data_IF_845438304530
#
_entry.id   IF_845438304530
#
_cell.length_a   1.000
_cell.length_b   1.000
_cell.length_c   1.000
_cell.angle_alpha   90.00
_cell.angle_beta   90.00
_cell.angle_gamma   90.00
#
_symmetry.space_group_name_H-M   'P 1'
#
loop_
_entity.id
_entity.type
_entity.pdbx_description
1 polymer ?
#
# COMPACT_ATOMS: atom_id res chain seq x y z
N UNK A 1 -24.92 -0.96 -4.89
CA UNK A 1 -23.59 -0.13 -3.90
C UNK A 1 -24.15 -0.13 -3.01
N UNK A 2 -23.19 -0.55 -1.47
CA UNK A 2 -23.79 0.69 -0.54
C UNK A 2 -23.93 1.85 -0.25
N UNK A 3 -24.62 2.65 0.09
CA UNK A 3 -24.81 4.07 -0.06
C UNK A 3 -23.64 5.03 0.89
N UNK A 4 -22.55 3.93 0.92
CA UNK A 4 -21.28 4.48 1.83
C UNK A 4 -20.41 4.26 1.19
N UNK A 5 -19.88 3.32 -0.30
CA UNK A 5 -19.00 3.41 -0.76
C UNK A 5 -17.94 4.80 -0.72
N UNK A 6 -16.73 4.41 0.13
CA UNK A 6 -16.04 5.64 0.03
C UNK A 6 -15.19 6.00 -1.24
N UNK A 7 -14.91 5.25 -2.18
CA UNK A 7 -14.39 5.09 -3.13
C UNK A 7 -15.32 5.70 -4.27
N UNK A 8 -16.37 5.50 -4.25
CA UNK A 8 -17.56 5.87 -5.55
C UNK A 8 -18.64 7.24 -4.97
N UNK A 9 -19.33 7.90 -5.56
CA UNK A 9 -20.04 8.79 -4.78
C UNK A 9 -21.22 7.70 -4.96
N UNK A 10 -22.18 8.14 -3.79
CA UNK A 10 -23.42 7.59 -2.92
C UNK A 10 -24.30 8.99 -2.97
N UNK A 11 -25.44 8.45 -2.74
CA UNK A 11 -26.60 8.97 -2.00
C UNK A 11 -26.52 9.01 -0.53
N UNK A 12 -26.02 10.14 0.14
CA UNK A 12 -26.27 10.18 1.53
C UNK A 12 -27.57 10.24 2.10
N UNK A 13 -27.50 10.13 3.66
CA UNK A 13 -28.81 9.91 4.23
C UNK A 13 -29.75 11.03 3.70
N UNK A 14 -30.74 10.81 3.68
CA UNK A 14 -32.14 11.64 3.21
C UNK A 14 -32.06 13.38 4.48
N UNK A 15 -31.71 14.56 3.78
CA UNK A 15 -31.62 15.38 4.55
C UNK A 15 -32.99 16.11 5.24
N UNK A 16 -32.94 16.66 5.72
CA UNK A 16 -34.13 17.32 6.93
C UNK A 16 -35.75 17.60 5.69
N UNK A 17 -35.62 17.32 4.47
CA UNK A 17 -36.51 17.02 3.93
C UNK A 17 -37.23 15.58 2.91
N UNK A 18 -35.89 14.97 3.58
CA UNK A 18 -36.09 13.70 2.79
C UNK A 18 -35.60 13.75 1.35
N UNK A 19 -35.12 14.76 0.64
CA UNK A 19 -34.21 14.76 -0.33
C UNK A 19 -33.14 14.19 -0.48
N UNK A 20 -32.79 13.12 -1.51
CA UNK A 20 -31.36 12.34 -1.61
C UNK A 20 -30.25 13.74 -1.28
N UNK A 21 -29.22 13.31 -0.48
CA UNK A 21 -28.17 14.30 -0.51
C UNK A 21 -26.83 13.53 -1.35
N UNK A 22 -26.38 14.10 -2.46
CA UNK A 22 -25.29 13.46 -3.05
C UNK A 22 -23.98 13.68 -2.49
N UNK A 23 -23.30 12.85 -1.93
CA UNK A 23 -21.49 12.87 -1.60
C UNK A 23 -20.64 12.23 -2.41
N UNK A 24 -19.62 13.52 -2.64
CA UNK A 24 -18.52 13.31 -3.68
C UNK A 24 -17.50 12.49 -2.94
N UNK A 25 -17.47 10.96 -3.63
CA UNK A 25 -16.62 10.21 -2.95
C UNK A 25 -15.35 10.63 -3.87
N UNK A 26 -14.29 9.21 -3.54
CA UNK A 26 -12.85 9.52 -4.01
C UNK A 26 -12.46 9.75 -5.44
N UNK A 27 -13.30 8.74 -5.68
CA UNK A 27 -13.17 9.11 -7.48
C UNK A 27 -13.70 10.71 -8.28
N UNK A 28 -14.91 11.67 -7.70
CA UNK A 28 -15.26 12.40 -8.13
C UNK A 28 -14.17 13.59 -7.40
N UNK A 29 -13.50 13.31 -6.30
CA UNK A 29 -12.73 14.34 -6.14
C UNK A 29 -11.34 14.04 -6.82
N UNK A 30 -11.15 13.14 -7.24
CA UNK A 30 -9.81 13.09 -8.18
C UNK A 30 -10.10 13.50 -9.45
N UNK A 31 -11.51 14.26 -10.05
CA UNK A 31 -11.22 14.82 -11.32
C UNK A 31 -10.31 16.07 -11.18
N UNK A 32 -10.04 16.10 -12.63
CA UNK A 32 -8.84 16.85 -12.78
C UNK A 32 -7.14 16.55 -12.19
N UNK A 33 -7.35 15.54 -11.43
CA UNK A 33 -6.19 15.06 -10.79
C UNK A 33 -5.54 13.64 -11.07
N UNK A 34 -5.38 12.89 -10.07
CA UNK A 34 -4.66 11.69 -9.95
C UNK A 34 -5.54 10.90 -8.68
N UNK A 35 -6.02 9.43 -8.67
CA UNK A 35 -6.27 8.84 -7.88
C UNK A 35 -5.26 7.82 -7.62
N UNK A 36 -4.71 7.68 -6.71
CA UNK A 36 -4.39 6.81 -6.34
C UNK A 36 -5.01 5.56 -5.09
N UNK A 37 -4.83 4.68 -5.61
CA UNK A 37 -5.34 3.19 -5.05
C UNK A 37 -4.17 2.38 -4.38
N UNK A 38 -4.05 1.88 -3.30
CA UNK A 38 -2.88 1.60 -2.43
C UNK A 38 -3.99 0.06 -2.80
N UNK A 39 -3.03 -1.31 -2.67
CA UNK A 39 -3.83 -2.43 -3.05
C UNK A 39 -4.91 -2.75 -3.74
N UNK A 40 -4.95 -2.21 -5.31
CA UNK A 40 -5.83 -1.55 -6.17
C UNK A 40 -6.25 -3.76 -6.44
N UNK A 41 -5.54 -4.63 -6.55
CA UNK A 41 -6.00 -6.16 -6.45
C UNK A 41 -6.83 -6.71 -5.36
N UNK A 42 -6.85 -5.69 -4.53
CA UNK A 42 -8.12 -5.98 -3.19
C UNK A 42 -9.25 -5.79 -3.53
N UNK A 43 -9.70 -4.97 -4.39
CA UNK A 43 -10.94 -4.44 -4.67
C UNK A 43 -11.84 -5.61 -4.63
N UNK A 44 -12.99 -5.30 -4.17
CA UNK A 44 -14.18 -6.18 -4.64
C UNK A 44 -14.82 -6.44 -6.14
N UNK A 45 -14.99 -7.52 -7.10
CA UNK A 45 -15.45 -7.43 -8.20
C UNK A 45 -16.28 -6.46 -8.51
N UNK A 46 -17.10 -6.25 -7.99
CA UNK A 46 -17.99 -5.09 -8.42
C UNK A 46 -17.53 -3.47 -8.24
N UNK A 47 -16.89 -3.59 -7.73
CA UNK A 47 -15.96 -1.94 -7.47
C UNK A 47 -14.92 -2.06 -8.37
N UNK A 48 -14.45 -2.92 -8.80
CA UNK A 48 -13.66 -3.16 -9.90
C UNK A 48 -14.09 -3.08 -11.28
N UNK A 49 -15.48 -3.56 -11.65
CA UNK A 49 -16.20 -3.20 -12.70
C UNK A 49 -16.44 -1.58 -13.03
N UNK A 50 -17.55 -1.25 -11.44
CA UNK A 50 -17.32 0.40 -11.51
C UNK A 50 -16.51 1.43 -11.69
N UNK A 51 -15.36 0.69 -11.53
CA UNK A 51 -13.72 1.66 -11.66
C UNK A 51 -13.52 1.87 -12.80
N UNK A 52 -13.47 0.49 -13.70
CA UNK A 52 -13.30 0.28 -15.10
C UNK A 52 -14.11 1.30 -16.17
N UNK A 53 -15.52 0.97 -15.63
CA UNK A 53 -17.08 2.40 -16.19
C UNK A 53 -16.37 3.54 -15.90
N UNK A 54 -16.25 3.83 -15.07
CA UNK A 54 -15.99 5.43 -14.71
C UNK A 54 -14.60 5.74 -15.69
N UNK A 55 -13.49 4.79 -15.77
CA UNK A 55 -12.43 5.32 -16.65
C UNK A 55 -12.78 5.15 -17.82
N UNK A 56 -13.69 4.50 -18.40
CA UNK A 56 -14.14 4.34 -19.63
C UNK A 56 -14.88 5.34 -19.95
N UNK A 57 -16.05 6.16 -19.12
CA UNK A 57 -16.99 7.07 -19.32
C UNK A 57 -16.36 8.61 -18.49
N UNK A 58 -15.58 8.67 -18.48
CA UNK A 58 -14.84 9.69 -17.16
C UNK A 58 -16.36 10.36 -16.51
N UNK A 59 -17.10 10.03 -16.03
CA UNK A 59 -18.66 9.85 -15.25
C UNK A 59 -18.59 8.88 -14.38
N UNK A 60 -19.25 9.64 -13.44
CA UNK A 60 -19.78 8.36 -12.10
C UNK A 60 -21.22 9.20 -11.72
N UNK A 61 -21.97 7.90 -12.48
CA UNK A 61 -23.54 7.99 -12.71
C UNK A 61 -24.01 7.45 -10.95
N UNK A 62 -24.89 8.20 -10.22
CA UNK A 62 -25.31 7.87 -9.16
C UNK A 62 -26.44 7.52 -9.12
N UNK A 63 -26.62 6.25 -8.29
CA UNK A 63 -27.86 5.48 -8.00
C UNK A 63 -28.10 5.36 -6.42
N UNK A 64 -29.55 5.79 -5.91
CA UNK A 64 -30.60 5.85 -4.84
C UNK A 64 -31.79 5.42 -5.00
N UNK A 65 -32.22 4.38 -4.06
CA UNK A 65 -33.16 4.36 -3.93
C UNK A 65 -34.40 4.83 -3.18
N UNK A 66 -34.00 6.01 -3.16
CA UNK A 66 -34.42 7.48 -2.72
C UNK A 66 -34.99 8.31 -4.01
N UNK A 67 -33.91 8.61 -4.81
CA UNK A 67 -34.23 9.39 -5.94
C UNK A 67 -35.38 8.68 -6.80
N UNK A 68 -36.65 9.79 -7.56
CA UNK A 68 -37.50 9.37 -8.72
C UNK A 68 -37.53 10.49 -9.49
N UNK A 69 -36.96 10.46 -10.53
CA UNK A 69 -37.33 11.60 -11.99
C UNK A 69 -38.67 12.25 -12.10
N UNK A 70 -39.81 11.58 -11.22
CA UNK A 70 -40.88 12.38 -11.04
C UNK A 70 -41.53 13.07 -10.06
N UNK A 71 -40.43 13.43 -9.09
CA UNK A 71 -40.44 13.63 -7.93
C UNK A 71 -40.70 15.32 -8.19
N UNK A 72 -41.41 16.30 -8.01
CA UNK A 72 -41.19 17.65 -7.75
C UNK A 72 -40.55 18.11 -6.82
N UNK A 73 -40.56 17.79 -5.73
CA UNK A 73 -39.41 18.29 -4.45
C UNK A 73 -38.43 18.20 -4.59
N UNK A 74 -38.11 17.50 -5.20
CA UNK A 74 -36.30 17.19 -5.81
C UNK A 74 -35.85 18.53 -6.64
N UNK A 75 -34.91 19.09 -5.95
CA UNK A 75 -34.65 20.78 -6.68
C UNK A 75 -33.39 20.24 -7.83
N UNK A 76 -34.21 20.98 -8.94
CA UNK A 76 -33.66 20.89 -10.64
C UNK A 76 -32.16 20.10 -10.63
N UNK A 77 -31.18 20.76 -9.33
CA UNK A 77 -29.59 20.49 -9.98
C UNK A 77 -29.57 18.96 -9.23
N UNK A 78 -30.22 18.86 -8.53
CA UNK A 78 -29.75 17.10 -8.05
C UNK A 78 -30.80 15.66 -9.39
N UNK A 79 -31.45 16.84 -9.97
CA UNK A 79 -32.39 15.84 -10.93
C UNK A 79 -31.14 15.88 -12.14
N UNK A 80 -30.38 16.85 -12.45
CA UNK A 80 -29.31 17.33 -13.19
C UNK A 80 -28.28 15.77 -12.96
N UNK A 81 -27.78 15.94 -11.72
CA UNK A 81 -26.47 15.25 -11.51
C UNK A 81 -26.76 13.52 -11.10
N UNK A 82 -28.47 12.94 -11.09
CA UNK A 82 -28.64 12.02 -10.96
C UNK A 82 -28.99 11.49 -12.59
N UNK A 83 -29.33 12.47 -13.51
CA UNK A 83 -29.45 12.41 -14.96
C UNK A 83 -27.96 12.30 -15.75
N UNK A 84 -27.00 12.93 -15.36
CA UNK A 84 -26.30 13.45 -16.45
C UNK A 84 -24.90 12.98 -15.49
N UNK A 85 -25.25 12.48 -14.40
CA UNK A 85 -23.96 11.97 -13.65
C UNK A 85 -22.95 12.95 -13.12
N UNK A 86 -21.70 12.91 -12.35
CA UNK A 86 -20.90 13.67 -12.47
C UNK A 86 -19.36 13.73 -12.78
N UNK A 87 -18.47 14.59 -13.22
CA UNK A 87 -17.40 14.16 -13.80
C UNK A 87 -16.47 13.58 -13.16
N UNK A 88 -15.61 12.73 -13.78
CA UNK A 88 -14.41 11.94 -13.20
C UNK A 88 -13.63 11.53 -13.78
N UNK A 89 -12.79 12.53 -14.79
CA UNK A 89 -11.78 12.52 -15.21
C UNK A 89 -10.41 12.94 -14.74
N UNK A 90 -9.74 11.32 -14.59
CA UNK A 90 -8.63 11.62 -13.21
C UNK A 90 -7.41 10.60 -14.20
N UNK A 91 -6.54 10.39 -13.85
CA UNK A 91 -5.01 9.51 -14.24
C UNK A 91 -5.29 8.65 -12.64
N UNK A 92 -5.17 7.31 -13.25
CA UNK A 92 -5.51 6.73 -11.90
C UNK A 92 -4.00 5.88 -11.62
N UNK A 93 -3.54 5.92 -10.72
CA UNK A 93 -2.06 4.95 -10.18
C UNK A 93 -2.57 3.77 -8.94
N UNK A 94 -2.55 2.81 -9.32
CA UNK A 94 -2.51 1.34 -8.49
C UNK A 94 -1.28 0.70 -8.21
N UNK A 95 -0.99 0.51 -6.73
CA UNK A 95 -0.12 0.22 -5.94
C UNK A 95 -0.94 -1.85 -5.84
N UNK A 96 -0.15 -2.73 -5.87
CA UNK A 96 -0.45 -3.89 -5.45
C UNK A 96 0.58 -4.70 -5.13
N UNK A 97 0.52 -5.70 -4.41
CA UNK A 97 1.51 -6.72 -3.94
C UNK A 97 0.98 -7.83 -4.97
N UNK A 98 0.03 -7.89 -5.39
CA UNK A 98 -0.60 -9.58 -6.03
C UNK A 98 0.40 -9.33 -7.44
N UNK A 99 0.83 -10.71 -7.80
CA UNK A 99 1.54 -11.12 -9.42
C UNK A 99 0.22 -10.57 -10.44
N UNK A 100 1.02 -9.96 -11.34
CA UNK A 100 0.23 -9.65 -12.23
C UNK A 100 -1.18 -10.83 -12.77
N UNK A 101 -0.86 -11.78 -12.88
CA UNK A 101 -1.88 -12.68 -13.09
C UNK A 101 -3.28 -12.75 -12.51
N UNK A 102 -3.25 -12.24 -11.76
CA UNK A 102 -4.28 -11.98 -10.07
C UNK A 102 -4.99 -10.96 -10.90
N UNK A 103 -4.56 -10.11 -11.40
CA UNK A 103 -4.75 -8.33 -12.18
C UNK A 103 -5.93 -8.69 -13.06
N UNK A 104 -7.36 -8.07 -12.44
CA UNK A 104 -7.67 -8.18 -14.23
C UNK A 104 -7.47 -7.55 -15.15
N UNK A 105 -7.15 -8.44 -16.43
CA UNK A 105 -7.05 -8.25 -17.63
C UNK A 105 -7.32 -6.53 -18.08
N UNK A 106 -8.33 -6.13 -18.07
CA UNK A 106 -9.28 -5.08 -18.24
C UNK A 106 -8.47 -4.17 -17.53
N UNK A 107 -7.93 -3.85 -16.30
CA UNK A 107 -7.16 -2.68 -15.73
C UNK A 107 -5.93 -2.96 -16.14
N UNK A 108 -4.99 -3.99 -16.53
CA UNK A 108 -3.30 -3.95 -17.05
C UNK A 108 -3.42 -3.47 -18.42
N UNK A 109 -4.68 -3.85 -19.12
CA UNK A 109 -4.15 -3.60 -20.56
C UNK A 109 -4.96 -1.84 -21.17
N UNK A 110 -5.19 -0.95 -19.74
CA UNK A 110 -5.30 0.21 -19.82
C UNK A 110 -4.61 1.01 -19.01
N UNK A 111 -3.50 0.17 -18.07
CA UNK A 111 -2.69 1.07 -17.22
C UNK A 111 -0.92 0.63 -17.75
N UNK A 112 0.25 1.41 -17.38
CA UNK A 112 1.24 1.28 -18.03
C UNK A 112 1.84 0.07 -16.30
N UNK A 113 2.43 -0.89 -16.70
CA UNK A 113 2.85 -1.82 -15.73
C UNK A 113 4.64 -1.48 -15.11
N UNK A 114 4.78 -1.60 -14.06
CA UNK A 114 6.05 -1.21 -13.19
C UNK A 114 6.43 -1.97 -12.01
N UNK A 115 7.06 -2.22 -12.39
CA UNK A 115 7.56 -3.66 -11.72
C UNK A 115 8.77 -3.05 -10.46
N UNK A 116 8.48 -3.11 -8.69
CA UNK A 116 9.49 -3.01 -8.30
C UNK A 116 10.10 -4.17 -7.31
N UNK A 117 11.58 -3.98 -7.97
CA UNK A 117 12.20 -5.22 -7.32
C UNK A 117 12.78 -5.42 -5.94
N UNK A 118 12.81 -6.53 -5.31
CA UNK A 118 13.05 -6.41 -3.74
C UNK A 118 14.20 -5.78 -3.53
N UNK A 119 13.91 -5.09 -2.06
CA UNK A 119 15.48 -4.39 -1.42
C UNK A 119 16.36 -5.15 -1.43
N UNK A 120 17.52 -4.86 -1.72
CA UNK A 120 18.87 -5.39 -0.97
C UNK A 120 19.39 -4.69 0.16
N UNK A 121 19.93 -5.59 0.69
CA UNK A 121 20.74 -4.91 1.85
C UNK A 121 21.51 -3.45 2.03
N UNK A 122 22.49 -3.27 0.42
CA UNK A 122 22.24 -1.80 0.59
C UNK A 122 21.18 -0.97 0.80
N UNK A 123 19.93 -1.12 -0.28
CA UNK A 123 19.01 -0.42 -0.37
C UNK A 123 18.40 -0.22 1.32
N UNK A 124 18.35 -1.25 2.31
CA UNK A 124 18.23 -1.47 3.39
C UNK A 124 19.07 -0.33 4.01
N UNK A 125 20.29 -0.42 3.88
CA UNK A 125 21.32 0.49 4.60
C UNK A 125 21.16 1.91 4.26
N UNK A 126 20.60 2.42 2.88
CA UNK A 126 19.78 3.67 2.86
C UNK A 126 18.86 4.29 3.35
N UNK A 127 18.02 3.43 3.48
CA UNK A 127 16.98 3.59 4.15
C UNK A 127 17.10 4.03 5.57
N UNK A 128 17.60 3.25 6.29
CA UNK A 128 18.19 3.33 7.75
C UNK A 128 18.94 4.84 7.98
N UNK A 129 19.96 5.41 7.01
CA UNK A 129 20.20 6.64 6.87
C UNK A 129 19.60 7.48 6.72
N UNK A 130 18.43 7.74 5.75
CA UNK A 130 17.54 8.58 5.27
C UNK A 130 16.74 8.58 6.81
N UNK A 131 15.82 7.17 7.53
CA UNK A 131 15.44 7.62 8.05
C UNK A 131 15.76 8.26 9.97
N UNK A 132 17.45 7.99 10.08
CA UNK A 132 17.74 8.29 11.29
C UNK A 132 17.91 10.02 11.15
N UNK A 133 18.16 10.31 10.00
CA UNK A 133 18.52 11.64 9.52
C UNK A 133 16.96 12.69 9.96
N UNK A 134 15.65 12.54 9.39
CA UNK A 134 14.77 12.38 9.38
C UNK A 134 14.28 12.80 10.76
N UNK A 135 14.81 12.38 11.91
CA UNK A 135 14.44 11.94 12.96
C UNK A 135 15.51 13.08 13.94
N UNK A 136 16.34 12.95 13.54
CA UNK A 136 17.95 14.22 14.33
C UNK A 136 18.26 13.24 15.09
N UNK A 137 19.19 11.62 14.73
CA UNK A 137 19.60 11.20 15.13
C UNK A 137 20.74 10.91 14.65
N UNK A 138 21.57 10.36 15.09
CA UNK A 138 22.73 9.40 14.65
C UNK A 138 22.99 8.04 14.75
N UNK A 139 23.49 7.42 14.15
CA UNK A 139 23.56 5.86 13.99
C UNK A 139 25.21 5.44 13.83
N UNK A 140 25.57 4.37 14.22
CA UNK A 140 26.67 3.93 14.30
C UNK A 140 26.77 2.55 12.93
N UNK A 141 27.69 2.07 12.58
CA UNK A 141 27.71 1.56 11.64
C UNK A 141 27.29 0.07 12.11
N UNK A 142 27.39 -0.50 13.17
CA UNK A 142 27.35 -2.08 13.60
C UNK A 142 25.74 -1.97 14.01
N UNK A 143 25.11 -1.00 14.59
CA UNK A 143 23.79 -1.08 14.67
C UNK A 143 22.82 -1.18 13.11
N UNK A 144 23.26 -0.41 11.95
CA UNK A 144 23.58 -0.56 10.58
C UNK A 144 23.27 -2.43 9.98
N UNK A 145 24.75 -2.53 10.44
CA UNK A 145 24.69 -4.28 10.30
C UNK A 145 24.06 -4.93 10.49
N UNK A 146 23.53 -4.79 11.88
CA UNK A 146 22.72 -5.87 12.49
C UNK A 146 21.27 -5.76 12.11
N UNK A 147 20.65 -4.26 11.73
CA UNK A 147 19.47 -4.48 11.17
C UNK A 147 19.43 -4.47 9.83
N UNK A 148 20.32 -5.05 8.82
CA UNK A 148 20.53 -5.39 7.74
C UNK A 148 20.51 -7.06 7.58
N UNK A 149 21.35 -7.57 9.02
CA UNK A 149 20.88 -9.01 9.02
C UNK A 149 19.69 -9.71 9.44
N UNK A 150 18.86 -8.75 9.90
CA UNK A 150 17.76 -8.74 10.07
C UNK A 150 15.92 -8.57 9.60
N UNK A 151 16.35 -7.60 8.90
CA UNK A 151 14.98 -7.17 7.63
C UNK A 151 15.52 -6.77 6.18
N UNK A 152 14.87 -7.51 5.38
CA UNK A 152 14.73 -6.56 4.05
C UNK A 152 13.38 -5.98 4.03
N UNK A 153 12.61 -5.26 4.46
CA UNK A 153 11.63 -4.56 4.22
C UNK A 153 11.78 -3.03 5.19
N UNK A 154 12.28 -2.11 4.41
CA UNK A 154 12.36 -0.93 4.39
C UNK A 154 11.24 -0.35 5.68
N UNK A 155 10.10 -0.75 5.61
CA UNK A 155 9.14 -0.22 7.11
C UNK A 155 9.80 -1.33 8.31
N UNK A 156 9.91 -2.21 8.00
CA UNK A 156 10.60 -2.92 9.49
C UNK A 156 11.91 -2.38 10.03
N UNK A 157 13.07 -1.98 8.78
CA UNK A 157 13.75 -1.19 9.14
C UNK A 157 13.65 -0.03 10.41
N UNK A 158 12.72 1.07 9.47
CA UNK A 158 12.13 2.12 10.18
C UNK A 158 11.70 1.97 11.36
N UNK A 159 10.66 0.87 11.72
CA UNK A 159 10.07 0.91 12.95
C UNK A 159 11.12 0.13 13.88
N UNK A 160 12.52 -0.23 13.60
CA UNK A 160 13.39 -0.60 14.32
C UNK A 160 14.06 0.65 15.17
N UNK A 161 14.26 1.31 13.94
CA UNK A 161 14.81 2.44 14.18
C UNK A 161 14.36 3.25 15.40
N UNK A 162 12.99 3.77 14.90
CA UNK A 162 11.96 4.02 15.83
C UNK A 162 12.05 4.10 16.98
N UNK A 163 12.20 2.35 17.50
CA UNK A 163 12.24 2.12 18.85
C UNK A 163 13.54 2.52 19.54
N UNK A 164 14.61 1.74 18.76
CA UNK A 164 15.96 2.44 19.07
C UNK A 164 16.22 3.31 19.58
N UNK A 165 15.73 4.75 18.16
CA UNK A 165 15.49 6.01 19.39
C UNK A 165 14.80 6.76 20.22
N UNK A 166 13.70 6.11 20.74
CA UNK A 166 13.18 5.47 21.63
C UNK A 166 13.93 5.25 23.14
N UNK A 167 14.57 4.13 22.71
CA UNK A 167 15.61 4.30 24.13
C UNK A 167 16.54 4.71 24.43
N UNK A 168 17.07 5.44 23.40
CA UNK A 168 18.03 6.33 23.05
C UNK A 168 17.72 7.53 24.00
N UNK A 169 16.48 8.28 23.42
CA UNK A 169 15.91 9.44 24.22
C UNK A 169 15.40 9.19 25.44
N UNK A 170 15.49 8.05 25.79
CA UNK A 170 14.75 8.05 27.83
C UNK A 170 16.27 7.80 28.08
N UNK A 171 17.37 7.88 27.70
CA UNK A 171 18.35 8.17 28.49
C UNK A 171 19.33 9.47 27.86
N UNK A 172 18.72 10.34 27.21
CA UNK A 172 18.82 11.89 27.29
C UNK A 172 20.35 11.70 25.70
N UNK A 173 20.06 10.33 24.90
CA UNK A 173 21.11 10.49 23.95
C UNK A 173 20.54 10.26 22.81
N UNK A 174 21.07 11.40 21.45
CA UNK A 174 21.01 11.67 20.44
C UNK A 174 21.44 10.61 19.07
N UNK A 175 22.13 9.57 19.25
CA UNK A 175 22.87 8.51 18.85
C UNK A 175 22.18 7.04 19.36
N UNK A 176 21.75 6.18 18.07
CA UNK A 176 21.40 5.16 18.18
C UNK A 176 22.77 3.83 18.42
N UNK A 177 22.78 3.56 19.46
CA UNK A 177 23.85 2.33 19.78
C UNK A 177 23.56 0.93 19.59
N UNK A 178 24.23 -0.04 19.30
CA UNK A 178 23.97 -1.55 18.67
C UNK A 178 22.91 -2.20 19.93
N UNK A 179 23.80 -1.65 21.07
CA UNK A 179 22.64 -2.21 22.73
C UNK A 179 21.12 -1.99 22.55
N UNK A 180 20.51 -0.49 21.78
CA UNK A 180 19.29 -0.28 21.82
C UNK A 180 19.05 -0.94 20.45
N UNK A 181 19.22 -0.98 19.47
CA UNK A 181 19.03 -2.20 18.19
C UNK A 181 18.44 -3.58 18.30
N UNK A 182 19.98 -4.28 19.49
CA UNK A 182 19.59 -5.86 19.75
C UNK A 182 18.19 -6.09 21.06
N UNK A 183 18.35 -4.81 21.85
CA UNK A 183 17.11 -5.23 22.66
C UNK A 183 15.46 -4.62 21.74
N UNK A 184 15.39 -3.89 20.81
CA UNK A 184 14.60 -3.78 20.03
C UNK A 184 14.49 -5.62 18.90
N UNK A 185 15.14 -5.76 18.89
CA UNK A 185 15.33 -6.82 18.09
C UNK A 185 14.69 -8.08 18.85
N UNK A 186 15.72 -8.71 20.17
CA UNK A 186 15.61 -9.85 20.83
C UNK A 186 13.57 -9.39 21.44
N UNK A 187 13.61 -8.20 21.90
CA UNK A 187 11.95 -7.90 22.29
C UNK A 187 10.48 -7.99 21.13
N UNK A 188 11.50 -7.77 20.06
CA UNK A 188 10.43 -7.87 18.68
C UNK A 188 10.58 -9.18 17.77
N UNK A 189 11.00 -10.17 18.98
CA UNK A 189 11.50 -11.51 18.11
C UNK A 189 11.76 -11.43 17.16
N UNK A 190 12.33 -10.68 16.19
CA UNK A 190 13.08 -10.74 15.23
C UNK A 190 13.83 -11.86 14.49
N UNK A 191 13.51 -12.93 13.56
CA UNK A 191 14.54 -14.20 13.38
C UNK A 191 15.95 -13.57 12.50
N UNK A 192 16.95 -13.65 12.79
CA UNK A 192 17.75 -12.96 11.85
C UNK A 192 17.93 -14.10 9.93
N UNK A 193 17.83 -13.58 8.86
CA UNK A 193 17.76 -14.14 7.86
C UNK A 193 18.69 -15.15 8.23
N UNK A 194 18.51 -16.12 7.08
CA UNK A 194 19.22 -17.19 6.74
C UNK A 194 20.69 -16.65 5.84
N UNK A 195 21.81 -16.69 6.45
CA UNK A 195 22.97 -16.68 5.71
C UNK A 195 22.83 -17.24 3.96
N UNK A 196 22.62 -16.96 2.98
CA UNK A 196 22.86 -17.54 1.65
C UNK A 196 24.28 -17.91 1.50
N UNK A 197 24.83 -19.13 2.24
CA UNK A 197 26.04 -19.65 2.37
C UNK A 197 26.29 -21.33 1.41
N UNK A 198 26.57 -21.29 0.26
CA UNK A 198 26.66 -22.25 -0.38
C UNK A 198 28.26 -22.60 -0.07
N UNK A 199 28.71 -23.68 0.48
CA UNK A 199 29.51 -24.45 0.97
C UNK A 199 30.72 -24.32 -0.13
N UNK A 200 32.12 -23.44 -0.43
CA UNK A 200 32.82 -23.60 -1.56
C UNK A 200 33.65 -24.31 -1.25
N UNK A 201 33.46 -25.60 -1.24
CA UNK A 201 33.89 -27.09 -1.06
C UNK A 201 32.38 -28.18 -0.77
N UNK A 202 32.81 -29.13 -2.08
CA UNK A 202 31.60 -29.94 -2.42
C UNK A 202 32.47 -31.00 -0.99
N UNK A 203 30.99 -31.29 -0.36
CA UNK A 203 30.63 -32.20 1.17
C UNK A 203 30.13 -33.28 0.93
N UNK A 204 30.49 -34.50 1.18
CA UNK A 204 29.98 -35.71 1.60
C UNK A 204 28.43 -35.40 2.37
N UNK A 205 26.94 -35.98 1.94
CA UNK A 205 25.91 -35.86 3.07
C UNK A 205 25.51 -34.29 2.43
N UNK A 206 26.01 -33.13 2.13
CA UNK A 206 25.44 -32.06 1.55
C UNK A 206 24.62 -31.51 0.35
N UNK A 207 23.46 -31.48 0.62
CA UNK A 207 22.63 -31.20 -0.87
C UNK A 207 22.21 -29.69 -0.78
N UNK A 208 21.96 -28.69 -1.98
CA UNK A 208 21.95 -27.43 -1.76
C UNK A 208 20.56 -27.53 -2.07
N UNK A 209 19.93 -27.09 -1.77
CA UNK A 209 17.87 -27.27 -2.38
C UNK A 209 17.31 -26.00 -2.23
N UNK A 210 16.87 -25.30 -3.50
CA UNK A 210 16.45 -24.13 -3.69
C UNK A 210 14.91 -23.79 -3.19
N UNK A 211 14.33 -23.11 -2.66
CA UNK A 211 13.11 -23.12 -2.27
C UNK A 211 12.67 -21.45 -2.56
N UNK A 212 11.36 -21.19 -3.13
CA UNK A 212 10.44 -19.81 -3.41
C UNK A 212 9.56 -20.22 -2.63
N UNK A 213 9.66 -18.87 -2.13
CA UNK A 213 8.81 -18.42 -1.42
C UNK A 213 7.96 -17.08 -1.29
N UNK A 214 8.35 -16.50 -3.05
CA UNK A 214 7.34 -15.85 -3.52
C UNK A 214 8.05 -15.36 -4.34
N UNK A 215 7.27 -14.45 -5.22
CA UNK A 215 7.82 -13.55 -6.60
C UNK A 215 9.59 -13.30 -6.61
N UNK A 216 10.30 -13.93 -7.49
CA UNK A 216 11.86 -13.35 -7.28
C UNK A 216 12.27 -13.56 -5.91
N UNK A 217 11.44 -14.10 -5.06
CA UNK A 217 12.50 -14.69 -3.80
C UNK A 217 12.61 -15.97 -3.95
N UNK A 218 13.91 -16.18 -3.28
CA UNK A 218 14.28 -17.21 -3.36
C UNK A 218 14.82 -17.93 -2.02
N UNK A 219 14.92 -18.88 -1.30
CA UNK A 219 15.89 -19.70 -0.24
C UNK A 219 17.17 -20.55 -0.23
N UNK A 220 18.45 -20.60 -0.43
CA UNK A 220 19.25 -21.33 -0.48
C UNK A 220 18.87 -22.40 1.10
N UNK A 221 18.45 -23.75 0.92
CA UNK A 221 18.44 -24.63 1.64
C UNK A 221 19.33 -25.51 1.80
N UNK A 222 20.53 -25.74 3.19
CA UNK A 222 21.21 -26.64 3.34
C UNK A 222 20.27 -28.64 3.78
N UNK A 223 20.31 -29.87 3.19
CA UNK A 223 19.74 -30.21 3.18
C UNK A 223 20.51 -31.75 3.07
#
# INVERSE_FOLDING_TARGET
>A
GSVHDPIYQGAGPLGVAGIPQPKPGAVTKAHGGVLFLDEIGELHPIQMNKLLKVLEDRTVFLESAYYSSEDSNIPRHIHDIFKNGLPADFRLIGATTRPPEEIPPAIRSRCLEIYFKPLMPEHIGIIIKNAVNKIGFEIDDLSIKTIKKYTTNGREAVNIIQMAAGLATRENRKRIEARDVEWVINSGQYAPRPERKVSPKPQVGLANGLAVYGPNMGILLEI
#
